data_IF_768778099196
#
_entry.id   IF_768778099196
#
_cell.length_a   1.000
_cell.length_b   1.000
_cell.length_c   1.000
_cell.angle_alpha   90.00
_cell.angle_beta   90.00
_cell.angle_gamma   90.00
#
_symmetry.space_group_name_H-M   'P 1'
#
loop_
_entity.id
_entity.type
_entity.pdbx_description
1 polymer ?
#
# COMPACT_ATOMS: atom_id res chain seq x y z
N UNK A 1 9.76 -2.09 -38.03
CA UNK A 1 9.76 -2.57 -36.99
C UNK A 1 10.96 -3.74 -37.06
N UNK A 2 11.93 -4.36 -36.12
CA UNK A 2 13.19 -4.87 -36.02
C UNK A 2 12.87 -6.17 -37.17
N UNK A 3 13.80 -6.62 -37.85
CA UNK A 3 13.94 -7.40 -39.11
C UNK A 3 13.59 -8.99 -38.81
N UNK A 4 13.24 -8.97 -37.81
CA UNK A 4 13.24 -10.78 -37.25
C UNK A 4 11.81 -10.55 -36.31
N UNK A 5 11.09 -10.37 -36.20
CA UNK A 5 9.43 -10.21 -36.05
C UNK A 5 8.94 -11.95 -36.78
N UNK A 6 8.79 -12.84 -36.14
CA UNK A 6 8.44 -13.98 -36.60
C UNK A 6 6.61 -13.80 -36.36
N UNK A 7 5.73 -13.01 -35.25
CA UNK A 7 4.75 -12.76 -34.95
C UNK A 7 4.30 -11.54 -34.76
N UNK A 8 2.65 -10.69 -35.44
CA UNK A 8 2.79 -9.48 -35.36
C UNK A 8 1.31 -9.59 -34.48
N UNK A 9 1.14 -8.72 -33.21
CA UNK A 9 -0.29 -9.07 -32.78
C UNK A 9 -0.92 -7.35 -32.98
N UNK A 10 -2.05 -7.37 -33.22
CA UNK A 10 -2.99 -6.48 -33.23
C UNK A 10 -3.96 -6.76 -32.64
N UNK A 11 -4.17 -5.98 -31.43
CA UNK A 11 -5.88 -5.91 -30.66
C UNK A 11 -6.88 -5.75 -30.97
N UNK A 12 -8.33 -5.36 -31.25
CA UNK A 12 -8.72 -4.57 -31.69
C UNK A 12 -10.14 -4.85 -30.66
N UNK A 13 -10.12 -5.78 -29.62
CA UNK A 13 -11.00 -5.76 -28.56
C UNK A 13 -11.21 -4.43 -28.59
N UNK A 14 -13.28 -4.10 -27.94
CA UNK A 14 -13.90 -3.50 -27.33
C UNK A 14 -14.55 -2.89 -26.35
N UNK A 15 -14.22 -4.76 -25.71
CA UNK A 15 -15.09 -4.81 -24.21
C UNK A 15 -14.14 -5.99 -23.80
N UNK A 16 -14.39 -5.97 -22.24
CA UNK A 16 -13.62 -7.02 -21.07
C UNK A 16 -13.98 -8.50 -22.23
N UNK A 17 -12.55 -9.25 -22.01
CA UNK A 17 -12.69 -10.96 -22.38
C UNK A 17 -13.45 -11.52 -21.62
N UNK A 18 -13.92 -11.28 -20.15
CA UNK A 18 -15.01 -11.87 -19.33
C UNK A 18 -15.49 -10.85 -19.04
N UNK A 19 -16.63 -10.56 -19.05
CA UNK A 19 -17.66 -9.72 -17.77
C UNK A 19 -18.59 -10.34 -17.13
N UNK A 20 -18.50 -10.54 -16.10
CA UNK A 20 -19.21 -11.30 -15.08
C UNK A 20 -20.12 -10.45 -14.31
N UNK A 21 -21.48 -10.13 -13.93
CA UNK A 21 -22.24 -9.67 -13.37
C UNK A 21 -23.36 -10.09 -12.98
N UNK A 22 -23.78 -9.70 -11.02
CA UNK A 22 -24.46 -10.44 -10.35
C UNK A 22 -24.50 -11.71 -10.75
N UNK A 23 -23.88 -12.65 -10.58
CA UNK A 23 -23.79 -14.19 -10.54
C UNK A 23 -22.64 -14.34 -9.49
N UNK A 24 -22.97 -14.93 -8.52
CA UNK A 24 -21.52 -15.62 -7.68
C UNK A 24 -21.23 -16.80 -7.76
N UNK A 25 -20.04 -17.05 -7.24
CA UNK A 25 -19.71 -18.51 -7.35
C UNK A 25 -18.87 -18.69 -8.74
N UNK A 26 -18.30 -17.59 -9.29
CA UNK A 26 -17.57 -17.98 -10.46
C UNK A 26 -15.94 -17.99 -10.06
N UNK A 27 -15.62 -19.11 -10.77
CA UNK A 27 -14.43 -19.13 -10.21
C UNK A 27 -13.37 -19.19 -12.21
N UNK A 28 -12.13 -18.29 -11.94
CA UNK A 28 -11.75 -18.51 -13.23
C UNK A 28 -10.40 -18.68 -12.66
N UNK A 29 -9.89 -19.89 -13.00
CA UNK A 29 -8.33 -20.43 -13.12
C UNK A 29 -7.77 -21.65 -13.90
N UNK A 30 -6.11 -21.19 -14.25
CA UNK A 30 -5.46 -21.93 -14.71
C UNK A 30 -5.53 -21.64 -16.30
N UNK A 31 -5.57 -19.98 -16.68
CA UNK A 31 -5.74 -20.00 -17.86
C UNK A 31 -4.55 -18.37 -18.54
N UNK A 32 -4.08 -18.15 -19.53
CA UNK A 32 -3.35 -17.33 -19.81
C UNK A 32 -4.37 -16.30 -20.71
N UNK A 33 -4.35 -14.74 -20.29
CA UNK A 33 -4.96 -14.38 -21.19
C UNK A 33 -3.73 -12.72 -21.70
N UNK A 34 -3.96 -12.84 -22.90
CA UNK A 34 -3.16 -12.38 -23.80
C UNK A 34 -3.82 -11.19 -24.75
N UNK A 35 -3.38 -9.76 -24.99
CA UNK A 35 -3.91 -9.03 -26.69
C UNK A 35 -5.06 -8.69 -26.14
N UNK A 36 -5.29 -8.00 -25.01
CA UNK A 36 -6.57 -7.11 -24.97
C UNK A 36 -6.29 -5.44 -24.54
N UNK A 37 -7.05 -4.83 -25.70
CA UNK A 37 -6.89 -3.13 -25.44
C UNK A 37 -7.36 -2.68 -24.49
N UNK A 38 -8.60 -3.36 -23.48
CA UNK A 38 -9.75 -3.56 -22.81
C UNK A 38 -9.08 -4.29 -21.53
N UNK A 39 -10.39 -4.52 -20.60
CA UNK A 39 -9.60 -5.13 -19.47
C UNK A 39 -9.69 -6.23 -20.05
N UNK A 40 -9.08 -7.25 -18.70
CA UNK A 40 -9.52 -8.96 -18.95
C UNK A 40 -10.43 -9.86 -18.78
N UNK A 41 -10.46 -9.01 -17.69
CA UNK A 41 -11.61 -9.83 -16.69
C UNK A 41 -12.34 -8.85 -15.64
N UNK A 42 -13.40 -8.45 -16.11
CA UNK A 42 -14.65 -7.51 -14.67
C UNK A 42 -15.75 -8.63 -14.30
N UNK A 43 -15.52 -8.71 -12.90
CA UNK A 43 -16.55 -8.63 -11.97
C UNK A 43 -17.23 -7.65 -11.17
N UNK A 44 -18.53 -8.18 -11.24
CA UNK A 44 -19.22 -6.46 -11.09
C UNK A 44 -20.83 -7.21 -10.32
N UNK A 45 -20.91 -6.95 -8.69
CA UNK A 45 -21.50 -6.93 -7.89
C UNK A 45 -21.95 -8.48 -7.58
N UNK A 46 -20.60 -9.55 -7.32
CA UNK A 46 -20.55 -10.50 -7.34
C UNK A 46 -20.25 -11.28 -6.33
N UNK A 47 -20.32 -12.35 -5.36
CA UNK A 47 -19.81 -13.01 -4.08
C UNK A 47 -19.00 -14.33 -4.09
N UNK A 48 -18.22 -14.94 -3.37
CA UNK A 48 -17.77 -15.84 -3.49
C UNK A 48 -16.90 -16.44 -4.97
N UNK A 49 -16.43 -15.54 -5.58
CA UNK A 49 -15.79 -14.98 -7.08
C UNK A 49 -14.37 -15.96 -6.90
N UNK A 50 -13.49 -16.11 -7.67
CA UNK A 50 -12.24 -16.53 -7.30
C UNK A 50 -11.53 -16.32 -8.66
N UNK A 51 -10.22 -15.51 -8.72
CA UNK A 51 -9.39 -15.78 -10.40
C UNK A 51 -7.79 -16.27 -9.41
N UNK A 52 -7.78 -17.22 -9.71
CA UNK A 52 -6.25 -18.11 -9.56
C UNK A 52 -5.69 -18.76 -10.18
N UNK A 53 -4.51 -18.58 -10.42
CA UNK A 53 -3.23 -19.20 -11.04
C UNK A 53 -3.07 -19.09 -12.61
N UNK A 54 -3.50 -17.75 -12.63
CA UNK A 54 -3.58 -17.30 -13.94
C UNK A 54 -2.52 -16.21 -14.52
N UNK A 55 -2.33 -16.41 -15.49
CA UNK A 55 -1.33 -15.60 -16.57
C UNK A 55 -1.65 -14.45 -17.12
N UNK A 56 -1.35 -13.18 -16.97
CA UNK A 56 -2.12 -11.97 -17.74
C UNK A 56 -1.52 -11.22 -18.76
N UNK A 57 -0.72 -11.23 -19.81
CA UNK A 57 0.22 -10.42 -20.37
C UNK A 57 0.27 -9.97 -21.55
N UNK A 58 0.71 -8.61 -21.67
CA UNK A 58 0.18 -7.67 -23.01
C UNK A 58 -1.13 -7.29 -23.17
N UNK A 59 -1.09 -6.19 -22.04
CA UNK A 59 -2.71 -5.44 -22.16
C UNK A 59 -2.76 -4.02 -21.96
N UNK A 60 -3.57 -3.37 -22.69
CA UNK A 60 -4.04 -2.33 -23.19
C UNK A 60 -4.48 -1.61 -21.14
N UNK A 61 -4.98 -2.79 -20.68
CA UNK A 61 -5.50 -1.55 -19.99
C UNK A 61 -5.82 -2.64 -18.33
N UNK A 62 -6.95 -2.64 -17.54
CA UNK A 62 -6.89 -3.29 -16.20
C UNK A 62 -6.71 -4.92 -16.51
N UNK A 63 -6.40 -6.09 -15.37
CA UNK A 63 -6.18 -7.28 -15.43
C UNK A 63 -7.52 -7.80 -15.33
N UNK A 64 -7.60 -7.44 -13.71
CA UNK A 64 -8.87 -7.93 -13.05
C UNK A 64 -9.08 -6.99 -11.95
N UNK A 65 -10.51 -6.80 -12.50
CA UNK A 65 -11.61 -5.71 -11.54
C UNK A 65 -12.55 -7.01 -11.23
N UNK A 66 -12.41 -6.64 -9.23
CA UNK A 66 -13.64 -7.76 -8.73
C UNK A 66 -13.96 -7.25 -7.70
N UNK A 67 -15.41 -7.14 -7.97
CA UNK A 67 -16.24 -5.97 -7.06
C UNK A 67 -17.46 -6.37 -6.91
N UNK A 68 -17.77 -6.48 -5.20
CA UNK A 68 -18.77 -7.45 -4.66
C UNK A 68 -18.92 -7.28 -3.19
N UNK A 69 -19.58 -7.82 -2.64
CA UNK A 69 -19.46 -8.00 -0.81
C UNK A 69 -18.53 -8.81 -0.12
N UNK A 70 -18.80 -10.07 -0.58
CA UNK A 70 -18.28 -11.18 0.57
C UNK A 70 -17.33 -12.44 -0.41
N UNK A 71 -15.98 -12.60 0.28
CA UNK A 71 -15.35 -13.64 0.32
C UNK A 71 -15.05 -14.25 -1.19
N UNK A 72 -14.40 -13.12 -1.84
CA UNK A 72 -13.91 -12.70 -3.32
C UNK A 72 -12.46 -12.57 -3.66
N UNK A 73 -12.30 -13.29 -3.95
CA UNK A 73 -10.75 -13.36 -4.00
C UNK A 73 -9.80 -13.20 -5.64
N UNK A 74 -8.22 -13.13 -5.47
CA UNK A 74 -7.36 -12.56 -6.58
C UNK A 74 -6.19 -13.13 -5.89
N UNK A 75 -5.39 -14.23 -6.64
CA UNK A 75 -4.52 -15.24 -6.08
C UNK A 75 -3.95 -15.91 -6.65
N UNK A 76 -2.74 -16.20 -6.52
CA UNK A 76 -1.57 -16.81 -7.33
C UNK A 76 -1.36 -16.46 -8.72
N UNK A 77 -1.59 -15.14 -9.05
CA UNK A 77 -1.68 -14.70 -10.59
C UNK A 77 -0.41 -14.24 -10.78
N UNK A 78 -0.18 -14.49 -12.45
CA UNK A 78 0.74 -13.36 -12.51
C UNK A 78 0.62 -12.42 -13.43
N UNK A 79 1.25 -11.22 -13.27
CA UNK A 79 0.79 -10.26 -14.64
C UNK A 79 2.11 -9.79 -14.58
N UNK A 80 1.99 -8.81 -16.24
CA UNK A 80 3.65 -8.34 -16.62
C UNK A 80 2.71 -7.69 -17.91
N UNK A 81 3.69 -6.77 -18.50
CA UNK A 81 3.41 -5.66 -19.10
C UNK A 81 1.74 -5.34 -19.39
N UNK A 82 1.66 -4.39 -18.64
CA UNK A 82 0.52 -4.06 -18.72
C UNK A 82 0.21 -2.22 -18.87
N UNK A 83 -0.94 -1.69 -19.51
CA UNK A 83 -1.15 -0.62 -19.47
C UNK A 83 -1.52 0.35 -18.53
N UNK A 84 -2.80 -0.49 -17.66
CA UNK A 84 -3.16 0.44 -16.44
C UNK A 84 -2.65 -0.81 -15.23
N UNK A 85 -3.53 -0.41 -14.62
CA UNK A 85 -3.88 -1.08 -12.75
C UNK A 85 -3.49 -3.23 -13.27
N UNK A 86 -2.39 -3.36 -12.16
CA UNK A 86 -2.94 -4.75 -12.60
C UNK A 86 -4.20 -5.49 -11.82
N UNK A 87 -4.62 -4.89 -10.62
CA UNK A 87 -5.47 -5.97 -10.34
C UNK A 87 -6.30 -4.98 -9.28
N UNK A 88 -7.99 -4.82 -8.87
CA UNK A 88 -8.89 -3.98 -7.86
C UNK A 88 -9.20 -5.21 -7.31
N UNK A 89 -9.50 -5.21 -5.95
CA UNK A 89 -10.29 -6.13 -5.63
C UNK A 89 -11.38 -4.82 -4.46
N UNK A 90 -12.51 -4.91 -4.29
CA UNK A 90 -13.78 -4.56 -3.69
C UNK A 90 -14.61 -5.46 -2.95
N UNK A 91 -14.61 -4.96 -1.57
CA UNK A 91 -15.54 -5.79 -0.87
C UNK A 91 -15.73 -5.28 0.27
N UNK A 92 -17.01 -5.72 1.07
CA UNK A 92 -17.50 -5.10 2.26
C UNK A 92 -18.52 -4.13 2.19
N UNK A 93 -18.74 -3.64 3.20
CA UNK A 93 -19.56 -2.00 3.31
C UNK A 93 -18.87 -1.24 4.28
N UNK A 94 -18.32 -0.15 3.80
CA UNK A 94 -17.97 0.98 5.03
C UNK A 94 -19.17 1.43 5.36
N UNK A 95 -20.13 2.22 5.16
CA UNK A 95 -21.16 3.02 5.51
C UNK A 95 -21.65 1.93 7.03
N UNK A 96 -21.84 0.75 6.95
CA UNK A 96 -22.17 -0.66 7.48
C UNK A 96 -21.27 -1.24 8.41
N UNK A 97 -19.84 -0.94 8.27
CA UNK A 97 -18.82 -2.05 8.77
C UNK A 97 -19.02 -3.27 8.55
N UNK A 98 -19.32 -3.49 7.49
CA UNK A 98 -19.63 -5.28 6.83
C UNK A 98 -18.46 -5.70 6.15
N UNK A 99 -17.54 -6.14 7.20
CA UNK A 99 -16.28 -6.84 6.63
C UNK A 99 -16.33 -7.89 5.51
N UNK A 100 -15.52 -7.86 4.73
CA UNK A 100 -16.14 -7.98 3.50
C UNK A 100 -15.26 -9.84 3.34
N UNK A 101 -14.03 -9.64 3.86
CA UNK A 101 -13.35 -10.83 4.02
C UNK A 101 -12.52 -11.41 2.36
N UNK A 102 -12.14 -10.44 2.26
CA UNK A 102 -11.34 -10.79 0.73
C UNK A 102 -10.44 -11.01 0.59
N UNK A 103 -9.56 -11.52 -0.16
CA UNK A 103 -8.40 -11.75 0.22
C UNK A 103 -7.21 -11.33 -1.30
N UNK A 104 -6.33 -10.64 -1.59
CA UNK A 104 -5.94 -10.27 -2.85
C UNK A 104 -4.32 -10.99 -2.10
N UNK A 105 -3.79 -12.06 -1.98
CA UNK A 105 -2.87 -12.92 -1.94
C UNK A 105 -2.28 -13.53 -2.69
N UNK A 106 -0.69 -13.92 -2.82
CA UNK A 106 0.17 -14.39 -3.38
C UNK A 106 0.02 -13.66 -5.08
N UNK A 107 -0.04 -13.32 -5.59
CA UNK A 107 0.02 -12.55 -6.76
C UNK A 107 1.29 -11.44 -7.22
N UNK A 108 1.63 -11.78 -8.01
CA UNK A 108 2.79 -10.96 -8.38
C UNK A 108 2.36 -10.36 -10.05
N UNK A 109 3.16 -8.66 -9.69
CA UNK A 109 2.62 -7.69 -11.24
C UNK A 109 4.49 -7.11 -11.05
N UNK A 110 4.79 -7.45 -12.48
CA UNK A 110 5.57 -6.21 -13.03
C UNK A 110 5.48 -5.49 -14.25
N UNK A 111 6.38 -4.24 -14.07
CA UNK A 111 6.05 -3.85 -15.26
C UNK A 111 4.33 -3.46 -15.73
N UNK A 112 3.68 -2.86 -14.80
CA UNK A 112 2.41 -2.47 -14.71
C UNK A 112 2.25 -1.36 -15.16
N UNK A 113 1.14 -0.80 -16.03
CA UNK A 113 0.62 0.91 -15.98
C UNK A 113 1.48 1.75 -17.01
N UNK A 114 2.14 0.81 -18.02
CA UNK A 114 2.92 1.51 -19.23
C UNK A 114 2.32 2.79 -19.61
N UNK A 115 0.71 2.63 -19.74
CA UNK A 115 -0.04 3.55 -20.69
C UNK A 115 -0.53 5.09 -19.91
N UNK A 116 -1.19 4.54 -18.78
CA UNK A 116 -1.70 5.36 -17.48
C UNK A 116 -0.47 5.71 -16.10
N UNK A 117 0.41 6.53 -16.44
CA UNK A 117 1.47 6.33 -15.11
C UNK A 117 1.11 6.86 -13.85
N UNK A 118 0.23 7.70 -13.52
CA UNK A 118 -0.02 8.14 -12.69
C UNK A 118 -1.27 7.77 -11.96
N UNK A 119 -1.47 8.07 -10.60
CA UNK A 119 -2.89 7.45 -9.59
C UNK A 119 -3.07 6.23 -10.26
N UNK A 120 -2.32 5.54 -10.45
CA UNK A 120 -2.37 3.79 -11.34
C UNK A 120 -1.71 2.61 -10.03
N UNK A 121 -1.98 2.04 -9.23
CA UNK A 121 -1.34 1.22 -8.67
C UNK A 121 -0.92 0.04 -9.33
N UNK A 122 -0.25 -1.18 -8.70
CA UNK A 122 -0.62 -2.52 -9.21
C UNK A 122 -1.26 -3.33 -8.49
N UNK A 123 -1.28 -2.78 -7.38
CA UNK A 123 -2.71 -3.76 -6.44
C UNK A 123 -3.46 -2.67 -5.70
N UNK A 124 -5.03 -2.65 -6.15
CA UNK A 124 -5.87 -1.90 -5.34
C UNK A 124 -6.82 -2.86 -4.40
N UNK A 125 -7.03 -2.43 -3.17
CA UNK A 125 -7.90 -3.31 -2.14
C UNK A 125 -9.05 -1.99 -1.81
N UNK A 126 -10.22 -2.39 -2.07
CA UNK A 126 -11.34 -1.27 -1.08
C UNK A 126 -12.02 -1.81 -0.87
N UNK A 127 -12.74 -1.27 0.32
CA UNK A 127 -14.01 -1.53 1.83
C UNK A 127 -13.62 -1.93 2.86
N UNK A 128 -14.44 -2.66 3.69
CA UNK A 128 -14.37 -2.67 4.69
C UNK A 128 -13.79 -4.54 5.11
N UNK A 129 -12.15 -4.53 6.26
CA UNK A 129 -12.33 -5.67 6.70
C UNK A 129 -11.34 -7.33 5.64
N UNK A 130 -11.23 -6.48 4.58
CA UNK A 130 -10.25 -7.11 3.66
C UNK A 130 -8.23 -7.23 3.80
N UNK A 131 -8.10 -8.59 3.10
CA UNK A 131 -6.74 -8.63 2.92
C UNK A 131 -5.72 -8.18 1.50
N UNK A 132 -5.06 -7.87 1.78
CA UNK A 132 -4.04 -8.25 0.70
C UNK A 132 -2.52 -8.19 1.21
N UNK A 133 -1.85 -9.62 0.99
CA UNK A 133 -0.84 -10.15 1.67
C UNK A 133 -0.86 -10.72 0.67
N UNK A 134 1.03 -11.38 1.29
CA UNK A 134 1.84 -11.75 0.36
C UNK A 134 2.04 -11.82 -1.28
N UNK A 135 1.72 -10.51 -1.67
CA UNK A 135 1.85 -10.14 -2.91
C UNK A 135 3.79 -9.82 -3.34
N UNK A 136 3.99 -9.72 -4.51
CA UNK A 136 5.55 -9.29 -4.97
C UNK A 136 4.51 -7.84 -5.88
N UNK A 137 5.33 -6.82 -6.13
CA UNK A 137 5.05 -5.83 -6.60
C UNK A 137 6.74 -4.91 -7.76
N UNK A 138 6.90 -5.50 -8.95
CA UNK A 138 8.26 -4.59 -9.03
C UNK A 138 8.28 -3.63 -10.38
N UNK A 139 8.98 -2.87 -10.78
CA UNK A 139 8.86 -1.84 -11.69
C UNK A 139 7.91 -0.87 -11.96
N UNK A 140 7.22 -0.83 -11.08
CA UNK A 140 5.64 0.35 -11.70
C UNK A 140 5.96 1.90 -11.47
N UNK A 141 5.12 2.47 -12.55
CA UNK A 141 5.67 4.15 -12.89
C UNK A 141 5.27 4.91 -11.39
N UNK A 142 4.23 4.35 -10.73
CA UNK A 142 3.98 5.31 -9.64
C UNK A 142 3.85 4.44 -8.50
N UNK A 143 2.23 3.86 -8.43
CA UNK A 143 2.24 3.03 -6.64
C UNK A 143 2.24 1.84 -6.96
N UNK A 144 2.64 1.42 -5.80
CA UNK A 144 2.68 -0.71 -5.72
C UNK A 144 1.40 -1.09 -5.72
N UNK A 145 1.24 -0.32 -3.61
CA UNK A 145 0.12 -0.80 -3.29
C UNK A 145 -0.80 0.29 -3.06
N UNK A 146 -2.24 0.13 -3.08
CA UNK A 146 -3.14 1.08 -2.49
C UNK A 146 -4.02 0.19 -1.96
N UNK A 147 -4.93 1.05 -0.54
CA UNK A 147 -5.85 0.97 -0.19
C UNK A 147 -6.80 1.63 0.66
N UNK A 148 -8.33 1.87 0.08
CA UNK A 148 -9.15 2.45 0.64
C UNK A 148 -10.10 1.91 1.83
N UNK A 149 -10.25 1.90 2.86
CA UNK A 149 -11.24 1.62 3.54
C UNK A 149 -11.03 1.12 5.19
N UNK A 150 -12.17 1.54 6.01
CA UNK A 150 -11.39 0.39 7.42
C UNK A 150 -11.08 -0.77 7.71
N UNK A 151 -10.58 -1.31 8.80
CA UNK A 151 -10.18 -2.75 9.16
C UNK A 151 -9.50 -3.30 7.61
N UNK A 152 -8.55 -3.04 7.18
CA UNK A 152 -8.46 -3.34 6.13
C UNK A 152 -6.30 -3.87 6.12
N UNK A 153 -6.31 -4.65 6.05
CA UNK A 153 -5.09 -5.66 6.20
C UNK A 153 -3.93 -5.87 5.14
N UNK A 154 -2.54 -4.90 5.38
CA UNK A 154 -1.72 -4.85 4.07
C UNK A 154 -0.69 -5.67 5.30
N UNK A 155 0.01 -7.00 4.60
CA UNK A 155 0.59 -7.66 5.40
C UNK A 155 1.73 -8.75 4.69
N UNK A 156 3.19 -8.91 4.85
CA UNK A 156 3.81 -9.96 4.18
C UNK A 156 4.26 -9.56 2.85
N UNK A 157 3.74 -8.52 2.41
CA UNK A 157 4.14 -8.06 1.02
C UNK A 157 5.10 -7.76 0.30
N UNK A 158 5.84 -7.49 -0.53
CA UNK A 158 7.12 -6.88 -1.13
C UNK A 158 7.17 -6.40 -2.42
N UNK A 159 7.85 -4.95 -1.98
CA UNK A 159 7.61 -4.09 -3.41
C UNK A 159 8.84 -3.87 -3.63
N UNK A 160 9.44 -3.57 -5.20
CA UNK A 160 10.50 -3.47 -5.71
C UNK A 160 10.83 -2.35 -6.65
N UNK A 161 11.56 -1.45 -7.06
CA UNK A 161 12.18 -0.18 -7.61
C UNK A 161 10.45 0.23 -8.34
N UNK A 162 9.52 0.98 -6.85
CA UNK A 162 9.14 1.96 -7.09
C UNK A 162 8.84 3.03 -7.50
N UNK A 163 8.11 4.03 -8.50
CA UNK A 163 7.96 4.96 -8.42
C UNK A 163 9.13 5.54 -9.48
N UNK A 164 9.32 4.51 -10.53
CA UNK A 164 10.38 4.46 -11.43
C UNK A 164 10.23 5.86 -12.76
N UNK A 165 9.07 6.23 -12.79
CA UNK A 165 8.11 7.24 -13.75
C UNK A 165 7.55 8.21 -13.18
N UNK A 166 7.76 8.22 -11.33
CA UNK A 166 6.80 9.96 -11.12
C UNK A 166 7.04 9.27 -9.78
N UNK A 167 6.93 10.55 -9.05
CA UNK A 167 7.35 11.11 -7.69
C UNK A 167 5.78 11.54 -6.69
N UNK A 168 5.72 11.92 -5.97
CA UNK A 168 4.51 12.22 -4.81
C UNK A 168 3.85 10.47 -4.41
N UNK A 169 5.18 9.47 -4.55
CA UNK A 169 3.92 8.32 -4.47
C UNK A 169 5.34 7.12 -3.62
N UNK A 170 4.17 5.67 -3.70
CA UNK A 170 5.18 5.11 -2.58
C UNK A 170 5.13 3.85 -2.94
N UNK A 171 5.90 2.70 -2.25
CA UNK A 171 5.18 1.46 -2.73
C UNK A 171 3.62 0.87 -1.92
N UNK A 172 3.61 1.99 -0.60
CA UNK A 172 2.30 1.88 -0.27
C UNK A 172 1.97 3.21 -0.40
N UNK A 173 0.47 3.83 -0.44
CA UNK A 173 0.00 4.59 -0.37
C UNK A 173 -1.45 4.59 -0.11
N UNK A 174 -2.46 5.41 1.26
CA UNK A 174 -3.30 5.60 1.53
C UNK A 174 -3.54 7.10 1.77
N UNK A 175 -4.83 7.89 2.08
CA UNK A 175 -4.53 9.01 2.32
C UNK A 175 -6.09 9.45 2.84
N UNK A 176 -6.19 11.08 3.35
CA UNK A 176 -7.29 11.74 3.38
C UNK A 176 -8.63 11.56 3.42
N UNK A 177 -8.44 10.44 4.95
CA UNK A 177 -10.07 9.77 5.36
C UNK A 177 -9.91 9.20 7.14
N UNK A 178 -10.39 10.40 7.87
CA UNK A 178 -10.09 9.82 9.35
C UNK A 178 -11.56 8.97 9.37
N UNK A 179 -12.50 8.37 8.91
CA UNK A 179 -13.20 6.86 9.04
C UNK A 179 -12.41 5.79 8.28
N UNK A 180 -10.92 5.50 7.78
CA UNK A 180 -10.58 4.35 7.49
C UNK A 180 -9.75 3.53 8.52
N UNK A 181 -10.34 3.75 9.72
CA UNK A 181 -9.49 3.18 10.94
C UNK A 181 -9.30 1.35 11.25
N UNK A 182 -8.15 1.35 12.00
CA UNK A 182 -8.73 -0.18 12.40
C UNK A 182 -7.75 -1.04 11.54
N UNK A 183 -6.95 -0.46 10.18
CA UNK A 183 -6.31 -1.11 9.46
C UNK A 183 -4.79 -1.57 9.94
N UNK A 184 -4.61 -2.15 9.25
CA UNK A 184 -2.66 -2.73 9.67
C UNK A 184 -1.82 -2.73 8.66
N UNK A 185 -0.99 -2.24 8.60
CA UNK A 185 0.33 -2.27 8.15
C UNK A 185 1.50 -3.24 8.76
N UNK A 186 1.81 -4.20 8.20
CA UNK A 186 2.76 -4.90 8.84
C UNK A 186 3.42 -5.77 8.42
N UNK A 187 4.72 -6.31 8.54
CA UNK A 187 5.49 -7.33 8.04
C UNK A 187 6.20 -7.04 6.64
N UNK A 188 5.80 -6.30 5.94
CA UNK A 188 5.86 -5.74 4.60
C UNK A 188 7.36 -5.61 4.06
N UNK A 189 8.02 -5.85 3.10
CA UNK A 189 9.35 -5.51 2.86
C UNK A 189 9.47 -4.62 1.54
N UNK A 190 9.44 -3.62 1.77
CA UNK A 190 9.66 -2.41 0.40
C UNK A 190 11.12 -1.69 0.07
N UNK A 191 11.79 -2.32 -1.14
CA UNK A 191 12.98 -1.57 -1.33
C UNK A 191 13.47 -1.36 -2.56
N UNK A 192 14.59 -0.72 -2.62
CA UNK A 192 15.38 -0.77 -3.81
C UNK A 192 14.62 0.78 -4.90
N UNK A 193 13.84 1.62 -4.17
CA UNK A 193 13.16 2.08 -5.11
C UNK A 193 14.03 3.90 -5.06
N UNK A 194 14.40 3.68 -6.16
CA UNK A 194 14.83 5.13 -6.34
C UNK A 194 13.90 6.54 -7.15
N UNK A 195 13.12 6.32 -7.66
CA UNK A 195 12.08 7.17 -8.81
C UNK A 195 13.04 7.52 -9.96
N UNK A 196 12.38 8.29 -10.31
CA UNK A 196 12.57 8.96 -11.67
C UNK A 196 13.72 10.42 -11.74
N UNK A 197 14.77 10.36 -11.40
CA UNK A 197 15.41 11.42 -11.26
C UNK A 197 16.82 11.11 -11.07
N UNK A 198 17.71 11.79 -11.56
CA UNK A 198 19.38 11.88 -11.12
C UNK A 198 19.45 11.75 -10.24
N UNK A 199 21.22 11.45 -9.17
CA UNK A 199 21.50 12.22 -8.05
C UNK A 199 21.43 13.23 -7.44
N UNK A 200 20.75 13.60 -6.84
CA UNK A 200 20.24 14.75 -6.10
C UNK A 200 18.95 15.66 -6.73
N UNK A 201 18.16 15.06 -7.68
CA UNK A 201 16.97 15.15 -7.75
C UNK A 201 16.06 14.75 -6.92
N UNK A 202 15.43 15.44 -6.21
CA UNK A 202 14.05 15.37 -5.31
C UNK A 202 13.16 14.46 -5.92
N UNK A 203 13.34 13.37 -6.39
CA UNK A 203 12.29 12.40 -6.57
C UNK A 203 11.30 11.89 -5.02
N UNK A 204 10.51 12.44 -4.72
CA UNK A 204 9.40 12.15 -3.52
C UNK A 204 9.27 10.66 -3.42
N UNK A 205 9.73 9.96 -3.42
CA UNK A 205 9.47 8.09 -3.18
C UNK A 205 9.35 8.10 -2.12
N UNK A 206 8.24 7.19 -1.87
CA UNK A 206 8.01 7.06 -0.09
C UNK A 206 7.84 5.50 0.11
N UNK A 207 7.96 5.16 0.89
CA UNK A 207 8.11 3.34 1.59
C UNK A 207 6.71 3.50 1.41
N UNK A 208 6.76 3.97 3.36
CA UNK A 208 5.05 3.70 3.47
C UNK A 208 4.77 4.99 3.74
N UNK A 209 3.85 5.64 2.63
CA UNK A 209 3.07 7.08 2.59
C UNK A 209 1.46 6.88 3.02
N UNK A 210 0.81 7.50 4.36
CA UNK A 210 -0.10 7.44 5.36
C UNK A 210 -0.29 9.22 5.46
N UNK A 211 -0.87 9.66 4.07
CA UNK A 211 -1.32 10.82 3.49
C UNK A 211 -2.60 11.58 4.26
N UNK A 212 -2.20 13.01 3.70
CA UNK A 212 -3.43 13.78 4.37
C UNK A 212 -4.90 13.90 5.22
N UNK A 213 -3.59 13.82 6.75
CA UNK A 213 -4.77 13.21 7.83
C UNK A 213 -5.01 11.69 8.11
N UNK A 214 -4.92 10.92 7.05
CA UNK A 214 -4.95 9.59 7.24
C UNK A 214 -4.94 8.65 8.89
N UNK A 215 -5.75 8.72 9.39
CA UNK A 215 -5.63 8.36 10.74
C UNK A 215 -5.81 7.12 11.58
N UNK A 216 -5.55 6.74 12.19
CA UNK A 216 -6.20 5.38 13.49
C UNK A 216 -5.27 3.82 13.01
N UNK A 217 -4.37 4.30 12.37
CA UNK A 217 -3.60 3.03 11.63
C UNK A 217 -2.71 2.40 12.40
N UNK A 218 -2.48 0.98 12.58
CA UNK A 218 -1.08 0.23 13.26
C UNK A 218 -0.41 -0.27 11.91
N UNK A 219 0.56 0.42 12.03
CA UNK A 219 2.35 0.32 11.39
C UNK A 219 3.16 -0.44 12.01
N UNK A 220 3.44 -1.47 11.60
CA UNK A 220 4.51 -2.43 12.26
C UNK A 220 5.28 -3.62 11.99
N UNK A 221 6.60 -3.96 12.30
CA UNK A 221 7.26 -4.70 11.87
C UNK A 221 7.41 -4.41 10.31
N UNK A 222 7.32 -3.47 9.76
CA UNK A 222 7.46 -3.63 8.31
C UNK A 222 9.33 -2.91 7.94
N UNK A 223 9.67 -3.26 6.75
CA UNK A 223 11.10 -2.94 6.74
C UNK A 223 11.63 -2.43 4.97
N UNK A 224 11.59 -0.96 5.40
CA UNK A 224 11.74 0.08 4.50
C UNK A 224 13.15 0.31 4.07
N UNK A 225 13.84 -0.15 2.84
CA UNK A 225 15.35 0.04 2.75
C UNK A 225 15.32 0.44 0.94
N UNK A 226 16.63 1.47 1.30
CA UNK A 226 17.01 1.91 -0.26
C UNK A 226 16.36 2.54 -0.53
N UNK A 227 15.74 3.29 -0.65
CA UNK A 227 14.85 4.78 -0.70
C UNK A 227 15.32 5.96 -1.21
N UNK A 228 15.47 6.56 -2.26
CA UNK A 228 15.81 8.09 -2.39
C UNK A 228 14.77 8.72 -2.05
N UNK A 229 14.13 8.82 -0.88
CA UNK A 229 13.10 9.78 -0.01
C UNK A 229 12.90 8.73 1.20
N UNK A 230 11.64 8.94 1.47
CA UNK A 230 11.35 8.92 3.14
C UNK A 230 10.91 7.29 3.58
N UNK A 231 11.28 6.67 4.60
CA UNK A 231 10.67 5.43 4.99
C UNK A 231 9.72 5.24 4.97
N UNK A 232 9.36 5.97 6.17
CA UNK A 232 7.46 6.24 5.86
C UNK A 232 7.32 7.90 6.14
N UNK A 233 6.47 8.46 5.36
CA UNK A 233 5.53 9.37 5.24
C UNK A 233 4.85 9.79 5.96
N UNK A 234 4.21 10.49 7.43
CA UNK A 234 3.11 10.50 8.20
C UNK A 234 2.93 12.46 7.80
N UNK A 235 1.96 11.91 6.69
CA UNK A 235 1.04 13.39 6.65
C UNK A 235 0.67 14.38 7.89
N UNK A 236 0.01 14.14 8.55
CA UNK A 236 -0.27 14.45 9.86
C UNK A 236 -1.39 13.50 10.23
N UNK A 237 -2.30 13.44 10.39
CA UNK A 237 -3.39 12.20 11.14
C UNK A 237 -3.31 12.06 12.13
N UNK A 238 -4.52 11.22 13.15
CA UNK A 238 -4.08 10.99 14.40
C UNK A 238 -4.27 9.57 14.77
N UNK A 239 -4.21 9.39 15.89
CA UNK A 239 -4.11 8.17 16.60
C UNK A 239 -3.44 7.13 15.44
N UNK A 240 -2.63 7.14 14.83
CA UNK A 240 -1.34 6.24 14.50
C UNK A 240 -0.58 6.19 15.35
N UNK A 241 -0.78 4.81 15.37
CA UNK A 241 0.70 3.66 16.04
C UNK A 241 1.73 3.30 15.13
N UNK A 242 2.95 3.92 15.17
CA UNK A 242 3.91 3.28 14.28
C UNK A 242 5.46 2.57 15.46
N UNK A 243 5.82 1.38 14.85
CA UNK A 243 6.61 0.69 15.83
C UNK A 243 7.28 0.12 15.64
N UNK A 244 8.64 -0.94 15.66
CA UNK A 244 8.68 -1.62 15.50
C UNK A 244 8.70 -1.84 14.12
N UNK A 245 9.45 -1.25 13.63
CA UNK A 245 9.71 -0.70 11.96
C UNK A 245 11.14 -0.42 11.83
N UNK A 246 11.64 -1.30 10.97
CA UNK A 246 13.23 -0.64 10.51
C UNK A 246 13.24 0.38 8.60
N UNK A 247 13.99 1.25 9.31
CA UNK A 247 13.69 2.59 8.08
C UNK A 247 15.77 2.08 7.98
N UNK A 248 16.05 1.44 6.95
CA UNK A 248 17.14 1.96 6.97
C UNK A 248 17.87 2.61 5.01
N UNK A 249 18.88 2.99 5.03
CA UNK A 249 19.00 4.00 4.20
C UNK A 249 17.73 5.14 3.34
N UNK A 250 17.39 5.66 3.78
CA UNK A 250 16.26 6.46 3.15
C UNK A 250 16.75 7.77 3.38
N UNK A 251 16.08 8.66 2.57
CA UNK A 251 16.08 10.65 2.71
C UNK A 251 15.84 10.76 4.32
N UNK A 252 14.66 10.19 4.46
CA UNK A 252 14.26 10.32 6.06
C UNK A 252 13.86 8.97 6.38
N UNK A 253 14.49 8.05 7.59
CA UNK A 253 13.59 7.21 8.29
C UNK A 253 12.62 7.70 8.21
N UNK A 254 12.04 8.55 9.46
CA UNK A 254 10.51 9.04 9.93
C UNK A 254 10.50 10.51 9.12
N UNK A 255 9.04 10.56 8.53
CA UNK A 255 9.18 12.24 8.16
C UNK A 255 7.65 12.47 8.61
N UNK A 256 7.54 13.18 9.49
CA UNK A 256 6.29 13.57 10.03
C UNK A 256 5.80 15.25 10.02
N UNK A 257 4.36 15.46 9.63
CA UNK A 257 4.26 17.10 9.53
C UNK A 257 2.51 17.16 10.20
N UNK A 258 2.14 18.09 10.55
CA UNK A 258 0.65 18.41 10.85
C UNK A 258 0.31 19.18 9.46
N UNK A 259 -0.10 18.80 8.71
CA UNK A 259 -0.84 19.50 8.01
C UNK A 259 -2.05 20.05 7.26
N UNK A 260 -2.64 19.38 8.38
CA UNK A 260 -4.11 19.59 8.76
C UNK A 260 -4.30 20.87 8.94
N UNK A 261 -4.15 21.73 9.74
CA UNK A 261 -4.77 23.27 9.68
C UNK A 261 -4.75 23.94 8.62
N UNK A 262 -3.29 23.54 7.34
CA UNK A 262 -3.47 24.48 6.49
C UNK A 262 -3.28 24.04 4.79
N UNK A 263 -4.16 22.45 4.99
CA UNK A 263 -4.41 21.56 3.88
C UNK A 263 -5.30 21.21 4.20
N UNK A 264 -6.15 20.61 5.21
CA UNK A 264 -7.71 20.95 4.52
C UNK A 264 -8.25 22.13 4.41
N UNK A 265 -9.26 21.27 3.07
CA UNK A 265 -10.18 21.91 2.21
C UNK A 265 -11.65 22.44 3.17
N UNK A 266 -12.18 22.99 3.39
CA UNK A 266 -13.66 23.35 3.87
C UNK A 266 -14.74 23.15 3.20
N UNK A 267 -14.77 23.49 1.53
CA UNK A 267 -15.51 24.16 0.43
C UNK A 267 -16.12 22.20 0.17
N UNK A 268 -17.06 22.44 -0.41
CA UNK A 268 -17.64 21.32 -0.52
C UNK A 268 -17.14 20.51 -2.05
N UNK A 269 -17.08 19.20 -2.25
CA UNK A 269 -16.39 18.52 -3.35
C UNK A 269 -15.05 18.72 -3.66
N UNK A 270 -14.18 19.31 -2.22
CA UNK A 270 -13.13 19.40 -2.38
C UNK A 270 -12.61 17.78 -2.06
N UNK A 271 -11.50 17.38 -2.01
CA UNK A 271 -10.73 15.89 -2.29
C UNK A 271 -10.21 15.89 -0.43
N UNK A 272 -9.66 17.23 0.10
CA UNK A 272 -9.41 16.90 1.39
C UNK A 272 -10.37 17.82 2.59
N UNK A 273 -11.51 17.52 2.07
CA UNK A 273 -12.58 17.55 2.88
C UNK A 273 -13.00 16.57 3.52
N UNK A 274 -11.87 16.12 5.02
CA UNK A 274 -12.20 14.79 5.43
C UNK A 274 -13.95 14.80 6.01
N UNK A 275 -14.61 15.58 6.40
CA UNK A 275 -16.04 15.56 7.18
C UNK A 275 -16.68 15.13 5.70
N UNK A 276 -16.92 15.78 4.68
CA UNK A 276 -17.15 15.40 3.48
C UNK A 276 -17.15 13.96 3.20
N UNK A 277 -15.81 13.32 2.90
CA UNK A 277 -15.34 12.36 2.84
C UNK A 277 -16.25 11.27 3.35
N UNK A 278 -16.39 11.10 4.61
CA UNK A 278 -16.66 10.63 5.43
C UNK A 278 -18.34 10.35 4.95
N UNK A 279 -19.13 11.28 5.21
CA UNK A 279 -20.51 11.73 4.67
C UNK A 279 -20.76 11.12 3.19
N UNK A 280 -19.76 11.33 2.55
CA UNK A 280 -20.12 10.51 1.11
C UNK A 280 -19.47 9.17 1.32
N UNK A 281 -18.75 8.50 2.15
CA UNK A 281 -18.71 6.88 2.50
C UNK A 281 -20.10 6.49 3.15
N UNK A 282 -20.88 7.47 3.71
CA UNK A 282 -21.81 6.99 4.03
C UNK A 282 -21.67 6.95 5.84
N UNK A 283 -21.01 7.48 6.27
CA UNK A 283 -20.93 6.91 7.78
C UNK A 283 -21.35 7.99 8.98
N UNK A 284 -22.10 7.01 9.75
CA UNK A 284 -22.40 7.77 10.47
C UNK A 284 -21.92 7.89 12.17
N UNK A 285 -20.96 8.55 12.39
CA UNK A 285 -20.30 8.56 13.38
C UNK A 285 -20.45 8.51 14.93
N UNK A 286 -22.08 8.79 14.91
CA UNK A 286 -23.08 9.60 15.92
C UNK A 286 -23.71 8.11 16.59
N UNK A 287 -24.15 7.31 15.58
CA UNK A 287 -24.87 6.02 15.88
C UNK A 287 -23.88 5.29 15.59
N UNK A 288 -24.85 3.75 16.03
CA UNK A 288 -23.91 2.26 15.67
C UNK A 288 -23.75 1.81 14.32
N UNK A 289 -22.55 1.32 14.05
CA UNK A 289 -21.73 0.96 14.41
C UNK A 289 -20.66 1.51 14.78
N UNK A 290 -20.82 2.41 14.08
CA UNK A 290 -19.73 3.49 14.27
C UNK A 290 -19.06 4.34 15.59
N UNK A 291 -20.18 4.82 16.07
CA UNK A 291 -19.96 5.02 17.85
C UNK A 291 -19.67 3.89 18.35
N UNK A 292 -19.35 3.10 18.26
CA UNK A 292 -19.44 2.10 19.33
C UNK A 292 -18.31 1.48 19.21
N UNK A 293 -18.14 1.32 17.66
CA UNK A 293 -16.55 0.74 17.26
C UNK A 293 -15.43 1.55 17.33
N UNK A 294 -15.74 2.88 16.96
CA UNK A 294 -14.99 3.82 16.93
C UNK A 294 -15.24 4.99 17.61
N UNK A 295 -15.57 5.26 18.32
CA UNK A 295 -16.19 6.12 19.78
C UNK A 295 -15.44 7.73 19.88
N UNK A 296 -14.21 7.21 19.26
CA UNK A 296 -13.28 9.11 18.70
C UNK A 296 -13.62 9.44 17.97
N UNK A 297 -14.62 9.04 16.83
CA UNK A 297 -15.25 9.70 15.71
C UNK A 297 -16.68 10.21 16.26
N UNK A 298 -17.65 9.94 17.04
CA UNK A 298 -18.04 10.99 17.71
C UNK A 298 -18.30 11.63 18.52
N UNK A 299 -16.92 12.25 18.55
CA UNK A 299 -16.46 13.57 19.39
C UNK A 299 -15.86 14.53 18.60
N UNK A 300 -15.53 14.12 17.01
CA UNK A 300 -15.39 14.93 16.16
C UNK A 300 -16.56 16.21 16.19
N UNK A 301 -16.18 17.12 15.57
CA UNK A 301 -17.10 18.14 15.16
C UNK A 301 -18.28 18.09 14.02
N UNK A 302 -19.43 18.32 14.35
CA UNK A 302 -20.50 17.74 13.36
C UNK A 302 -20.44 18.79 11.65
N UNK A 303 -19.95 19.67 11.94
CA UNK A 303 -20.11 20.81 10.27
C UNK A 303 -18.28 21.44 10.72
N UNK A 304 -17.83 21.45 8.98
CA UNK A 304 -16.84 22.03 8.85
C UNK A 304 -16.75 23.44 9.69
N UNK A 305 -17.55 24.13 9.72
CA UNK A 305 -17.97 25.40 10.46
C UNK A 305 -17.47 25.42 11.74
N UNK A 306 -18.13 24.42 13.00
CA UNK A 306 -17.40 23.82 13.46
C UNK A 306 -15.87 23.38 14.10
N UNK A 307 -15.74 22.67 12.63
CA UNK A 307 -14.19 22.42 13.04
C UNK A 307 -13.04 23.39 12.92
N UNK A 308 -14.11 24.77 11.92
CA UNK A 308 -12.90 25.75 11.96
C UNK A 308 -12.22 26.80 12.69
N UNK A 309 -13.27 27.00 13.84
CA UNK A 309 -13.50 27.13 15.01
C UNK A 309 -11.47 26.76 16.14
N UNK A 310 -11.23 27.62 16.51
CA UNK A 310 -9.24 27.70 17.04
C UNK A 310 -9.26 26.59 18.21
N UNK A 311 -10.45 26.50 18.67
CA UNK A 311 -10.36 25.11 19.40
C UNK A 311 -10.92 23.95 19.51
N UNK A 312 -11.13 23.75 18.18
CA UNK A 312 -11.69 22.24 17.28
C UNK A 312 -10.42 21.66 16.46
N UNK A 313 -9.59 22.97 15.77
CA UNK A 313 -8.54 22.29 14.97
C UNK A 313 -7.43 21.41 15.31
N UNK A 314 -7.59 21.13 16.84
CA UNK A 314 -6.39 20.21 17.19
C UNK A 314 -7.42 18.86 17.01
N UNK A 315 -8.43 18.60 16.01
CA UNK A 315 -9.13 17.23 15.75
C UNK A 315 -8.45 16.67 13.98
N UNK A 316 -7.57 18.41 13.87
CA UNK A 316 -6.72 17.75 12.39
C UNK A 316 -5.45 17.78 12.76
N UNK A 317 -5.09 17.38 13.74
CA UNK A 317 -4.09 17.61 14.52
C UNK A 317 -3.53 16.16 14.45
N UNK A 318 -2.03 16.13 14.22
CA UNK A 318 -1.75 14.69 14.50
C UNK A 318 -1.62 14.32 15.97
N UNK A 319 -2.21 14.43 16.87
CA UNK A 319 -2.81 14.10 18.25
C UNK A 319 -2.85 12.26 18.65
N UNK A 320 -2.68 11.85 19.54
CA UNK A 320 -2.47 10.70 19.97
C UNK A 320 -2.10 9.73 19.10
N UNK A 321 -1.09 10.20 18.21
CA UNK A 321 -0.37 9.00 17.88
C UNK A 321 1.44 8.60 18.49
N UNK A 322 0.92 7.65 18.32
CA UNK A 322 2.47 6.92 18.41
C UNK A 322 3.34 6.72 17.91
N UNK A 323 4.98 6.67 18.14
CA UNK A 323 5.88 6.63 17.50
C UNK A 323 6.76 6.31 18.42
N UNK A 324 7.28 4.65 18.65
CA UNK A 324 8.06 3.84 19.04
C UNK A 324 8.65 2.59 18.92
N UNK A 325 9.79 2.48 19.31
CA UNK A 325 10.87 1.34 18.97
C UNK A 325 11.32 0.74 17.47
N UNK A 326 10.81 2.13 17.09
CA UNK A 326 11.54 2.00 15.56
C UNK A 326 13.00 2.19 15.09
N UNK A 327 13.66 1.03 14.51
CA UNK A 327 15.10 1.50 13.90
C UNK A 327 15.11 2.45 12.55
N UNK A 328 15.75 3.26 12.97
CA UNK A 328 16.37 4.25 11.59
C UNK A 328 17.53 4.01 11.61
N UNK A 329 18.24 3.84 10.48
CA UNK A 329 19.67 4.34 10.54
C UNK A 329 20.49 4.36 9.05
N UNK A 330 21.21 4.75 8.85
CA UNK A 330 21.77 5.20 7.71
C UNK A 330 21.07 6.02 7.16
N UNK A 331 20.10 6.98 6.83
CA UNK A 331 19.55 7.70 6.40
C UNK A 331 20.59 9.01 5.76
N UNK A 332 20.28 9.41 4.69
CA UNK A 332 20.97 10.37 3.96
C UNK A 332 21.01 11.72 4.14
N UNK A 333 19.86 12.10 4.87
CA UNK A 333 19.14 13.66 5.19
C UNK A 333 19.35 13.38 7.18
N UNK A 334 18.17 13.01 7.24
CA UNK A 334 17.99 12.71 8.64
C UNK A 334 17.29 11.54 9.30
N UNK A 335 17.45 10.48 10.19
CA UNK A 335 16.41 9.94 10.30
C UNK A 335 15.15 10.12 10.98
N UNK A 336 15.17 11.45 11.29
CA UNK A 336 14.13 11.49 11.69
C UNK A 336 13.59 13.22 11.49
N UNK A 337 12.87 13.16 10.22
CA UNK A 337 12.53 14.50 10.06
C UNK A 337 10.71 15.03 10.39
N UNK A 338 11.01 16.55 10.82
CA UNK A 338 9.46 17.23 11.08
C UNK A 338 9.17 18.62 10.64
N UNK A 339 7.85 18.58 10.26
CA UNK A 339 7.70 19.72 9.78
C UNK A 339 6.41 20.12 10.79
N UNK A 340 6.00 21.88 10.72
CA UNK A 340 4.63 22.46 11.16
C UNK A 340 5.19 22.00 13.12
N UNK A 341 6.06 21.84 13.33
CA UNK A 341 6.23 21.38 14.89
C UNK A 341 5.73 19.95 15.51
N UNK A 342 5.16 19.43 14.27
CA UNK A 342 4.68 17.86 14.67
C UNK A 342 5.63 17.41 15.82
N UNK A 343 6.25 17.08 15.87
CA UNK A 343 7.36 16.52 16.97
C UNK A 343 6.78 16.73 18.62
N UNK A 344 6.11 17.96 18.69
CA UNK A 344 5.25 18.85 19.99
C UNK A 344 4.04 18.27 19.94
N UNK A 345 3.48 17.32 19.40
CA UNK A 345 1.97 17.59 19.14
C UNK A 345 1.81 15.83 18.93
N UNK A 346 2.63 15.30 18.84
CA UNK A 346 2.06 14.04 18.90
C UNK A 346 2.38 13.17 19.78
N UNK A 347 2.08 12.08 20.77
CA UNK A 347 1.66 11.94 22.07
C UNK A 347 2.93 11.16 22.44
N UNK A 348 3.86 10.48 21.67
CA UNK A 348 4.84 9.62 22.15
C UNK A 348 6.01 9.61 20.94
N UNK A 349 6.96 9.67 21.30
CA UNK A 349 8.34 9.72 20.70
C UNK A 349 9.26 9.21 21.44
N UNK A 350 9.37 7.82 21.53
CA UNK A 350 10.00 7.37 22.56
C UNK A 350 11.14 6.13 21.93
N UNK A 351 12.12 5.56 22.40
CA UNK A 351 12.94 4.15 21.97
C UNK A 351 13.22 3.38 20.21
N UNK A 352 13.24 5.33 19.51
CA UNK A 352 13.35 5.26 18.13
C UNK A 352 14.75 5.00 18.20
N UNK A 353 15.67 4.24 17.46
CA UNK A 353 16.72 4.44 17.06
C UNK A 353 17.56 6.08 16.27
N UNK A 354 18.82 5.74 16.20
CA UNK A 354 19.06 6.76 15.07
C UNK A 354 20.70 6.25 14.58
N UNK A 355 21.02 7.33 13.53
CA UNK A 355 22.63 6.52 12.90
C UNK A 355 23.48 6.74 13.78
N UNK A 356 23.41 7.09 14.85
CA UNK A 356 24.94 6.43 16.06
C UNK A 356 24.63 5.66 16.22
N UNK A 357 23.44 5.18 16.57
CA UNK A 357 22.95 3.65 17.46
C UNK A 357 22.94 2.39 16.60
N UNK A 358 24.13 1.40 16.49
CA UNK A 358 24.32 0.77 15.78
C UNK A 358 23.26 -0.49 15.96
N UNK A 359 22.70 -0.69 14.96
CA UNK A 359 21.46 -1.90 15.32
C UNK A 359 22.47 -3.21 15.01
N UNK A 360 23.19 -3.55 14.51
CA UNK A 360 24.01 -4.64 14.27
C UNK A 360 23.48 -5.76 13.55
N UNK A 361 23.06 -5.22 12.37
CA UNK A 361 22.88 -5.92 11.15
C UNK A 361 23.27 -7.23 10.92
N UNK A 362 23.25 -8.68 10.92
CA UNK A 362 23.63 -9.34 10.38
C UNK A 362 24.46 -9.42 9.39
N UNK A 363 23.53 -8.12 7.55
CA UNK A 363 24.06 -8.43 6.86
C UNK A 363 23.60 -7.30 5.96
N UNK A 364 23.29 -6.09 5.76
CA UNK A 364 21.86 -5.41 5.48
C UNK A 364 22.67 -4.79 3.88
N UNK A 365 23.98 -5.45 3.40
CA UNK A 365 24.38 -5.35 2.06
C UNK A 365 23.73 -6.06 1.51
N UNK A 366 23.22 -6.91 2.06
CA UNK A 366 22.40 -8.34 1.26
C UNK A 366 21.13 -8.53 1.93
N UNK A 367 20.41 -7.14 1.97
CA UNK A 367 18.89 -6.72 2.34
C UNK A 367 18.86 -7.85 3.83
N UNK A 368 20.16 -8.30 4.67
CA UNK A 368 19.96 -9.22 5.60
C UNK A 368 19.64 -8.26 6.80
N UNK A 369 18.58 -7.62 7.25
CA UNK A 369 17.78 -6.58 7.74
C UNK A 369 17.64 -7.45 9.39
N UNK A 370 18.24 -8.58 10.04
CA UNK A 370 18.24 -9.54 11.31
C UNK A 370 19.20 -8.80 11.76
N UNK A 371 18.70 -8.78 13.12
CA UNK A 371 19.65 -7.85 14.30
C UNK A 371 20.50 -8.87 15.14
N UNK A 372 21.55 -8.65 15.20
CA UNK A 372 22.02 -9.47 16.56
C UNK A 372 21.52 -8.82 18.04
N UNK A 373 21.33 -9.28 19.13
CA UNK A 373 20.64 -8.89 20.37
C UNK A 373 21.56 -8.21 20.69
N UNK A 374 22.86 -7.63 20.93
CA UNK A 374 23.46 -6.63 21.08
C UNK A 374 23.67 -5.30 20.66
N UNK A 375 22.32 -5.56 19.62
CA UNK A 375 22.35 -3.90 18.95
C UNK A 375 21.62 -3.02 19.91
N UNK A 376 21.69 -1.80 19.48
CA UNK A 376 21.09 -1.01 20.43
C UNK A 376 19.82 -0.68 20.83
N UNK A 377 19.01 -1.42 19.74
CA UNK A 377 17.42 -1.64 19.77
C UNK A 377 17.47 -2.10 20.91
N UNK A 378 17.99 -3.50 21.78
CA UNK A 378 17.27 -4.55 22.48
C UNK A 378 17.76 -3.84 23.61
N UNK A 379 18.57 -2.81 24.38
CA UNK A 379 18.52 -2.16 25.14
C UNK A 379 16.94 -1.66 25.38
N UNK A 380 16.07 -1.10 24.57
CA UNK A 380 15.01 -0.61 25.08
C UNK A 380 14.00 -1.59 25.69
N UNK A 381 14.42 -2.71 25.56
CA UNK A 381 12.99 -4.23 25.88
C UNK A 381 12.01 -3.94 25.44
N UNK A 382 11.75 -3.22 24.17
CA UNK A 382 10.63 -3.40 23.28
C UNK A 382 10.53 -4.19 21.64
N UNK A 383 11.85 -4.53 21.58
CA UNK A 383 11.81 -4.82 19.93
C UNK A 383 10.81 -6.25 19.93
N UNK A 384 10.24 -6.67 18.86
CA UNK A 384 10.00 -7.81 18.65
C UNK A 384 11.19 -8.30 16.75
N UNK A 385 10.97 -9.20 17.06
CA UNK A 385 11.81 -9.63 15.65
C UNK A 385 11.05 -9.89 14.41
N UNK A 386 11.20 -9.21 13.47
CA UNK A 386 10.36 -9.80 12.01
C UNK A 386 10.29 -11.15 11.49
N UNK A 387 9.82 -11.58 10.92
CA UNK A 387 9.50 -12.91 10.78
C UNK A 387 9.72 -12.68 8.97
N UNK A 388 11.21 -12.29 8.75
CA UNK A 388 11.72 -11.83 7.51
C UNK A 388 11.89 -13.44 6.33
N UNK A 389 11.23 -14.54 6.71
CA UNK A 389 11.43 -15.47 6.52
C UNK A 389 9.85 -16.06 5.67
N UNK A 390 9.08 -15.27 5.94
CA UNK A 390 7.34 -14.82 5.72
C UNK A 390 6.86 -13.97 4.71
N UNK A 391 7.76 -12.93 4.29
CA UNK A 391 7.79 -11.53 3.68
C UNK A 391 7.74 -12.31 2.39
N UNK A 392 7.11 -11.58 1.07
CA UNK A 392 6.66 -11.83 0.09
C UNK A 392 6.05 -13.00 -0.44
N UNK A 393 6.42 -13.74 -2.41
CA UNK A 393 5.90 -14.70 -2.57
C UNK A 393 6.96 -15.93 -2.40
N UNK A 394 6.08 -17.45 -2.57
CA UNK A 394 7.18 -18.46 -2.29
C UNK A 394 7.94 -18.67 -1.24
N UNK A 395 7.50 -18.11 -0.45
CA UNK A 395 8.17 -17.95 1.42
C UNK A 395 7.95 -19.19 2.23
N UNK A 396 8.37 -19.40 3.16
CA UNK A 396 7.97 -20.34 4.49
C UNK A 396 6.31 -20.48 4.84
N UNK A 397 5.17 -19.55 4.23
CA UNK A 397 3.95 -19.36 4.45
C UNK A 397 3.15 -20.87 4.16
N UNK A 398 3.95 -21.63 3.49
CA UNK A 398 3.63 -23.24 2.85
C UNK A 398 2.87 -22.69 1.56
N UNK A 399 2.44 -21.86 0.61
CA UNK A 399 1.94 -21.54 -0.55
C UNK A 399 3.41 -21.66 -1.79
N UNK A 400 3.58 -22.16 -2.10
CA UNK A 400 4.55 -22.99 -3.92
C UNK A 400 3.86 -22.62 -4.86
N UNK A 401 4.62 -22.10 -5.90
CA UNK A 401 4.81 -22.25 -6.92
C UNK A 401 4.16 -21.00 -8.01
N UNK A 402 3.87 -19.63 -7.47
CA UNK A 402 3.50 -18.81 -8.25
C UNK A 402 4.78 -18.41 -9.12
N UNK A 403 5.92 -18.27 -9.41
CA UNK A 403 6.92 -17.94 -10.10
C UNK A 403 7.76 -18.66 -10.78
N UNK A 404 7.21 -20.24 -10.49
CA UNK A 404 7.73 -21.10 -11.51
C UNK A 404 7.58 -21.12 -12.58
N UNK A 405 6.57 -20.70 -13.44
CA UNK A 405 6.04 -20.42 -14.49
C UNK A 405 7.22 -18.95 -15.77
N UNK A 406 7.47 -18.21 -14.73
CA UNK A 406 8.17 -17.34 -15.10
C UNK A 406 9.69 -17.99 -15.49
N UNK A 407 10.26 -18.52 -15.01
CA UNK A 407 11.74 -19.57 -14.69
C UNK A 407 11.61 -20.15 -16.54
N UNK A 408 10.34 -20.91 -16.99
CA UNK A 408 10.18 -21.52 -17.98
C UNK A 408 9.85 -20.74 -19.31
N UNK A 409 9.25 -19.61 -18.61
CA UNK A 409 9.85 -18.46 -20.29
C UNK A 409 10.87 -17.78 -20.47
N UNK A 410 11.84 -17.13 -19.12
CA UNK A 410 13.10 -17.18 -19.33
C UNK A 410 14.23 -18.25 -20.14
N UNK A 411 13.84 -19.20 -19.59
CA UNK A 411 14.70 -20.18 -20.52
C UNK A 411 14.73 -20.20 -21.67
N UNK A 412 13.09 -20.17 -22.38
CA UNK A 412 12.79 -20.19 -23.79
C UNK A 412 13.42 -19.12 -24.62
N UNK A 413 13.12 -17.96 -23.64
CA UNK A 413 13.61 -16.90 -24.50
C UNK A 413 15.28 -16.61 -24.55
N UNK A 414 16.02 -17.22 -23.55
CA UNK A 414 17.90 -17.67 -23.78
C UNK A 414 17.64 -18.99 -24.84
N UNK A 415 16.82 -19.77 -25.24
CA UNK A 415 17.30 -20.73 -25.91
C UNK A 415 16.94 -20.79 -27.86
N UNK A 416 16.85 -19.70 -27.36
CA UNK A 416 16.71 -19.01 -29.34
C UNK A 416 17.22 -18.18 -29.55
N UNK A 417 18.59 -18.19 -28.95
CA UNK A 417 19.84 -17.09 -29.73
C UNK A 417 21.09 -18.11 -30.39
#
# INVERSE_FOLDING_TARGET
MPDNADDIWISQSLSPIFRIQFIDSVTIENLIFEYSIEDFVDYWAVNYCLVNNCTFRHGGKKWVYLAGIKDNNITKNVIYDTGAQSATLMCGNISQLVRGECYMEHNYANTSSQIQFTFIPAFYIQGCGNYMKHNLVENVPHLGYLYHGPEIEISYNEAINICNSASDCGALYTGAHLEYRGGSIKYNFFHDSKGFGQPGGGSFVLGIYIDDNMSGQEIFGNIVANFVGNGIHHGGGRENNIYNNIFYNCTFGYYGDARGPYRYHYEKGATYNLLENMDNNGVDRYNPPWSTKYPSLSRLPRTNEELKKPENQHWILPEECDIWCNVMYASTNKDAGYQDGVEKIIRRWEWNTNSSQDPMFYDASNLDFRMRENGEIYKYNCWKEIPVEYIGIDKKDGCKNVLKNLLIIAVVLFSIF
#
